data_IF_372074385729
#
_entry.id   IF_372074385729
#
_cell.length_a   1.000
_cell.length_b   1.000
_cell.length_c   1.000
_cell.angle_alpha   90.00
_cell.angle_beta   90.00
_cell.angle_gamma   90.00
#
_symmetry.space_group_name_H-M   'P 1'
#
loop_
_entity.id
_entity.type
_entity.pdbx_description
1 polymer ?
#
# COMPACT_ATOMS: atom_id res chain seq x y z
N UNK A 1 18.64 42.05 -40.69
CA UNK A 1 19.44 41.20 -40.03
C UNK A 1 18.65 40.75 -39.32
N UNK A 2 17.69 39.63 -39.81
CA UNK A 2 16.64 38.82 -39.03
C UNK A 2 17.09 37.78 -38.00
N UNK A 3 16.27 38.56 -36.69
CA UNK A 3 16.59 37.35 -36.05
C UNK A 3 15.46 36.22 -35.61
N UNK A 4 16.50 34.96 -36.29
CA UNK A 4 15.32 33.90 -36.71
C UNK A 4 14.74 33.61 -35.19
N UNK A 5 13.35 33.57 -34.89
CA UNK A 5 12.73 33.04 -34.44
C UNK A 5 12.68 31.60 -33.99
N UNK A 6 13.07 31.33 -32.48
CA UNK A 6 13.35 29.60 -32.34
C UNK A 6 12.54 28.57 -32.42
N UNK A 7 12.34 27.65 -33.21
CA UNK A 7 10.90 26.65 -33.08
C UNK A 7 11.25 25.69 -31.94
N UNK A 8 11.52 25.96 -30.55
CA UNK A 8 12.02 24.48 -29.92
C UNK A 8 10.43 24.86 -28.97
N UNK A 9 9.17 24.32 -29.08
CA UNK A 9 8.35 24.03 -28.86
C UNK A 9 8.85 22.33 -28.61
N UNK A 10 9.74 22.08 -27.24
CA UNK A 10 9.54 20.73 -27.04
C UNK A 10 8.45 20.47 -25.72
N UNK A 11 7.81 19.86 -26.36
CA UNK A 11 6.59 19.09 -26.20
C UNK A 11 7.41 18.20 -24.57
N UNK A 12 7.53 19.13 -23.35
CA UNK A 12 7.75 17.98 -22.15
C UNK A 12 6.98 16.64 -22.01
N UNK A 13 7.97 15.66 -22.43
CA UNK A 13 7.77 14.44 -22.20
C UNK A 13 7.61 14.71 -20.63
N UNK A 14 6.10 14.28 -20.58
CA UNK A 14 5.38 14.00 -19.15
C UNK A 14 6.51 13.60 -18.35
N UNK A 15 7.28 13.94 -17.48
CA UNK A 15 8.33 12.58 -16.98
C UNK A 15 6.98 11.92 -16.01
N UNK A 16 8.03 10.13 -16.53
CA UNK A 16 6.78 9.22 -16.11
C UNK A 16 6.95 8.88 -14.89
N UNK A 17 7.49 9.43 -13.85
CA UNK A 17 7.89 9.16 -12.26
C UNK A 17 6.32 10.28 -11.67
N UNK A 18 5.45 11.27 -12.99
CA UNK A 18 4.57 11.09 -12.09
C UNK A 18 3.25 10.09 -11.99
N UNK A 19 3.30 9.19 -11.34
CA UNK A 19 1.87 8.74 -10.81
C UNK A 19 0.63 9.78 -10.45
N UNK A 20 -0.32 9.07 -11.33
CA UNK A 20 -1.74 10.00 -11.59
C UNK A 20 -2.08 9.73 -10.13
N UNK A 21 -2.99 10.85 -9.64
CA UNK A 21 -3.57 11.41 -8.70
C UNK A 21 -4.97 9.88 -8.73
N UNK A 22 -5.01 9.40 -7.25
CA UNK A 22 -5.83 7.96 -6.90
C UNK A 22 -7.45 8.69 -7.35
N UNK A 23 -7.86 9.82 -7.17
CA UNK A 23 -9.39 10.36 -7.59
C UNK A 23 -9.14 11.00 -8.49
N UNK A 24 -10.02 10.53 -9.34
CA UNK A 24 -10.82 11.76 -10.59
C UNK A 24 -11.30 12.88 -10.68
N UNK A 25 -11.60 13.64 -11.28
CA UNK A 25 -12.32 14.75 -11.00
C UNK A 25 -13.89 14.49 -10.73
N UNK A 26 -14.29 13.38 -11.56
CA UNK A 26 -15.34 13.17 -11.35
C UNK A 26 -16.32 12.54 -10.08
N UNK A 27 -15.44 12.02 -9.27
CA UNK A 27 -15.77 11.11 -7.65
C UNK A 27 -16.54 11.92 -6.76
N UNK A 28 -17.94 11.65 -6.53
CA UNK A 28 -18.19 12.20 -5.33
C UNK A 28 -17.49 12.20 -4.35
N UNK A 29 -17.05 12.81 -3.47
CA UNK A 29 -16.24 13.17 -2.30
C UNK A 29 -17.46 13.25 -1.47
N UNK A 30 -17.94 12.12 -0.46
CA UNK A 30 -18.63 12.58 0.48
C UNK A 30 -18.26 12.04 1.77
N UNK A 31 -19.01 12.37 2.93
CA UNK A 31 -18.82 11.61 4.31
C UNK A 31 -19.43 10.33 4.39
N UNK A 32 -20.19 9.78 3.32
CA UNK A 32 -20.98 8.69 3.62
C UNK A 32 -19.80 8.05 2.76
N UNK A 33 -19.24 7.87 2.05
CA UNK A 33 -18.42 6.99 1.33
C UNK A 33 -17.10 6.61 2.02
N UNK A 34 -17.54 5.42 2.97
CA UNK A 34 -16.41 4.95 4.24
C UNK A 34 -15.18 4.78 3.37
N UNK A 35 -15.65 3.86 2.60
CA UNK A 35 -14.38 3.18 1.56
C UNK A 35 -13.34 4.19 1.16
N UNK A 36 -13.83 4.89 0.32
CA UNK A 36 -12.93 5.93 0.28
C UNK A 36 -12.06 6.59 0.95
N UNK A 37 -12.86 7.20 2.10
CA UNK A 37 -12.22 7.54 3.43
C UNK A 37 -11.20 7.05 3.80
N UNK A 38 -11.41 6.19 4.18
CA UNK A 38 -10.47 5.02 4.78
C UNK A 38 -9.34 5.16 4.30
N UNK A 39 -8.80 4.94 2.52
CA UNK A 39 -7.68 5.20 1.95
C UNK A 39 -7.07 6.22 2.13
N UNK A 40 -7.43 7.20 2.61
CA UNK A 40 -6.59 8.77 2.83
C UNK A 40 -6.49 8.31 4.50
N UNK A 41 -6.49 7.62 5.26
CA UNK A 41 -6.39 8.04 6.39
C UNK A 41 -5.22 6.31 7.06
N UNK A 42 -4.16 6.88 8.10
CA UNK A 42 -3.18 5.95 8.39
C UNK A 42 -3.94 4.50 9.48
N UNK A 43 -3.23 3.97 9.08
CA UNK A 43 -3.69 3.00 10.43
C UNK A 43 -4.18 3.34 11.98
N UNK A 44 -3.59 3.98 12.38
CA UNK A 44 -3.88 5.11 13.45
C UNK A 44 -4.85 5.81 13.30
N UNK A 45 -5.45 6.39 12.36
CA UNK A 45 -6.51 6.91 12.36
C UNK A 45 -5.82 8.06 12.17
N UNK A 46 -4.98 8.83 11.44
CA UNK A 46 -4.62 9.86 11.30
C UNK A 46 -4.94 10.03 9.76
N UNK A 47 -5.33 11.35 8.81
CA UNK A 47 -5.72 11.71 7.97
C UNK A 47 -3.75 11.80 7.25
N UNK A 48 -4.12 11.42 6.08
CA UNK A 48 -2.76 11.28 5.42
C UNK A 48 -2.48 13.04 4.71
N UNK A 49 -0.97 13.35 4.77
CA UNK A 49 -0.66 14.28 4.00
C UNK A 49 -0.87 14.34 2.44
N UNK A 50 -1.16 15.13 1.63
CA UNK A 50 -1.08 15.81 0.65
C UNK A 50 -0.19 15.06 -0.55
N UNK A 51 0.77 15.05 0.24
CA UNK A 51 2.09 14.50 -0.83
C UNK A 51 2.53 13.31 -0.83
N UNK A 52 1.76 12.15 0.28
CA UNK A 52 1.67 11.10 0.38
C UNK A 52 0.32 11.01 -0.48
N UNK A 53 -0.85 11.70 -0.36
CA UNK A 53 -1.36 11.14 -1.35
C UNK A 53 -1.66 11.34 -2.74
N UNK A 54 -0.72 12.27 -3.38
CA UNK A 54 -0.67 13.25 -4.63
C UNK A 54 -2.13 13.62 -4.99
N UNK A 55 -2.85 13.99 -4.43
CA UNK A 55 -4.06 14.64 -4.51
C UNK A 55 -3.96 16.06 -4.52
N UNK A 56 -4.70 16.55 -5.57
CA UNK A 56 -4.97 18.32 -6.07
C UNK A 56 -5.54 19.07 -4.75
N UNK A 57 -5.10 20.46 -4.49
CA UNK A 57 -5.42 20.80 -3.00
C UNK A 57 -6.48 21.00 -2.94
N UNK A 58 -7.67 21.40 -4.04
CA UNK A 58 -8.64 21.11 -3.60
C UNK A 58 -9.36 19.83 -3.68
N UNK A 59 -9.35 18.72 -3.75
CA UNK A 59 -9.60 17.62 -4.01
C UNK A 59 -9.10 17.30 -2.34
N UNK A 60 -7.57 17.35 -1.95
CA UNK A 60 -7.18 17.03 -0.42
C UNK A 60 -8.75 18.01 0.95
N UNK A 61 -9.01 19.34 0.36
CA UNK A 61 -9.54 20.11 1.29
C UNK A 61 -11.13 18.80 1.34
N UNK A 62 -11.31 18.87 0.11
CA UNK A 62 -13.23 18.19 0.31
C UNK A 62 -13.03 17.04 1.49
N UNK A 63 -11.80 15.95 1.07
CA UNK A 63 -12.04 14.98 1.64
C UNK A 63 -11.08 15.39 3.14
N UNK A 64 -10.75 16.02 3.55
CA UNK A 64 -10.30 16.40 4.72
C UNK A 64 -11.59 16.57 5.75
N UNK A 65 -12.65 17.65 4.75
CA UNK A 65 -14.10 18.18 5.34
C UNK A 65 -14.83 16.58 5.68
N UNK A 66 -14.78 15.81 4.39
CA UNK A 66 -15.70 14.80 4.56
C UNK A 66 -15.22 13.96 5.80
N UNK A 67 -13.72 13.45 5.45
CA UNK A 67 -13.59 12.77 6.48
C UNK A 67 -14.03 13.33 8.33
N UNK A 68 -13.18 14.57 8.48
CA UNK A 68 -13.74 15.53 10.15
C UNK A 68 -15.35 15.17 10.02
N UNK A 69 -16.46 15.35 9.04
CA UNK A 69 -17.89 15.33 9.51
C UNK A 69 -17.98 13.65 9.57
N UNK A 70 -17.33 12.46 8.86
CA UNK A 70 -17.21 11.03 8.93
C UNK A 70 -16.98 10.51 10.60
N UNK A 71 -16.31 11.45 11.10
CA UNK A 71 -15.74 11.57 12.38
C UNK A 71 -16.60 11.69 13.68
N UNK A 72 -17.23 13.14 13.32
CA UNK A 72 -18.19 13.72 14.34
C UNK A 72 -19.84 12.13 14.13
N UNK A 73 -20.04 11.88 13.03
CA UNK A 73 -20.92 10.49 13.37
C UNK A 73 -20.63 9.63 13.38
N UNK A 74 -19.27 9.45 13.58
CA UNK A 74 -19.03 7.79 14.17
C UNK A 74 -18.63 6.77 13.07
N UNK A 75 -18.85 7.26 11.78
CA UNK A 75 -18.33 6.48 10.80
C UNK A 75 -17.63 5.91 10.76
N UNK A 76 -16.03 7.06 11.20
CA UNK A 76 -14.69 6.82 11.56
C UNK A 76 -13.75 7.00 12.67
N UNK A 77 -13.30 6.10 13.15
CA UNK A 77 -12.34 6.73 14.60
C UNK A 77 -11.46 7.89 14.40
N UNK A 78 -11.99 8.29 15.75
CA UNK A 78 -10.89 9.54 15.76
C UNK A 78 -8.86 8.92 15.92
N UNK A 79 -9.24 7.70 16.43
CA UNK A 79 -7.39 7.15 17.08
C UNK A 79 -7.90 5.42 17.16
N UNK A 80 -6.96 5.14 16.71
CA UNK A 80 -7.25 3.32 16.88
C UNK A 80 -5.94 2.96 17.30
N UNK A 81 -6.04 2.11 18.40
CA UNK A 81 -5.12 1.23 19.20
C UNK A 81 -4.53 0.58 18.64
N UNK A 82 -3.05 0.57 18.53
CA UNK A 82 -2.16 -0.47 17.23
C UNK A 82 -2.41 -1.88 17.96
N UNK A 83 -2.56 -1.96 19.55
CA UNK A 83 -2.73 -3.02 20.06
C UNK A 83 -3.97 -4.04 19.83
N UNK A 84 -5.17 -3.54 19.25
CA UNK A 84 -5.82 -4.15 19.37
C UNK A 84 -6.35 -5.34 17.90
N UNK A 85 -5.27 -4.54 17.21
CA UNK A 85 -5.00 -5.50 15.71
C UNK A 85 -4.27 -6.49 15.98
N UNK A 86 -3.04 -6.83 16.42
CA UNK A 86 -2.28 -7.67 17.05
C UNK A 86 -3.18 -9.04 17.52
N UNK A 87 -4.25 -8.42 18.60
CA UNK A 87 -4.59 -9.95 18.85
C UNK A 87 -5.78 -10.69 18.34
N UNK A 88 -5.85 -10.11 17.61
CA UNK A 88 -6.94 -10.98 16.18
C UNK A 88 -6.43 -11.89 15.20
N UNK A 89 -4.87 -11.46 15.20
CA UNK A 89 -4.17 -12.75 14.39
C UNK A 89 -3.86 -13.44 15.70
N UNK A 90 -3.74 -13.84 16.60
CA UNK A 90 -3.20 -14.65 17.59
C UNK A 90 -4.37 -16.09 17.78
N UNK A 91 -5.66 -15.04 17.47
CA UNK A 91 -6.87 -16.49 17.71
C UNK A 91 -7.16 -17.35 16.64
N UNK A 92 -6.57 -17.22 16.01
CA UNK A 92 -6.78 -18.28 14.45
C UNK A 92 -5.99 -19.18 14.24
N UNK A 93 -4.71 -19.07 15.48
CA UNK A 93 -3.49 -20.29 15.72
C UNK A 93 -3.46 -21.46 16.52
N UNK A 94 -5.20 -21.59 16.17
CA UNK A 94 -5.55 -22.92 17.65
C UNK A 94 -6.05 -24.33 16.43
N UNK A 95 -5.69 -24.52 15.40
CA UNK A 95 -5.59 -26.03 14.89
C UNK A 95 -4.31 -25.75 13.90
N UNK A 96 -3.20 -26.33 14.02
CA UNK A 96 -2.37 -26.68 13.16
C UNK A 96 -2.34 -28.12 14.14
N UNK A 97 -2.94 -29.71 13.77
CA UNK A 97 -2.59 -30.69 14.44
C UNK A 97 -1.04 -31.00 14.16
N UNK A 98 -0.43 -31.49 15.28
CA UNK A 98 1.19 -32.14 14.94
C UNK A 98 0.88 -32.89 14.15
N UNK A 99 1.68 -32.56 12.95
CA UNK A 99 1.98 -33.66 11.85
C UNK A 99 3.61 -33.99 12.23
N UNK A 100 3.38 -35.19 13.05
CA UNK A 100 5.26 -35.83 13.15
C UNK A 100 5.60 -36.25 11.96
N UNK A 101 6.93 -35.74 12.27
CA UNK A 101 7.77 -35.74 10.88
C UNK A 101 8.74 -36.89 11.25
N UNK A 102 8.35 -38.02 10.64
CA UNK A 102 9.10 -39.21 10.76
C UNK A 102 10.91 -39.29 9.95
N UNK A 103 11.38 -39.00 10.88
CA UNK A 103 12.69 -38.59 10.35
C UNK A 103 13.36 -39.57 9.55
N UNK A 104 13.19 -39.47 8.42
CA UNK A 104 13.98 -40.71 7.39
C UNK A 104 15.18 -40.64 7.36
N UNK A 105 16.21 -40.80 7.47
CA UNK A 105 17.50 -40.99 7.67
C UNK A 105 17.88 -42.36 6.55
N UNK A 106 18.36 -41.35 5.57
CA UNK A 106 18.79 -42.05 3.85
C UNK A 106 19.98 -42.08 4.08
N UNK A 107 20.58 -43.63 3.90
CA UNK A 107 22.18 -43.39 4.49
C UNK A 107 22.66 -43.46 2.81
N UNK A 108 23.90 -41.90 2.56
CA UNK A 108 24.57 -41.36 1.42
C UNK A 108 25.79 -43.34 1.13
N UNK A 109 25.03 -43.76 0.10
CA UNK A 109 25.93 -44.66 -0.31
C UNK A 109 27.37 -43.93 -0.98
N UNK A 110 28.74 -44.11 -0.51
CA UNK A 110 29.81 -43.68 -1.04
C UNK A 110 30.43 -44.06 -1.80
N UNK A 111 30.33 -43.59 -2.95
CA UNK A 111 30.59 -44.46 -4.30
C UNK A 111 32.06 -44.69 -4.13
N UNK A 112 32.78 -45.69 -4.02
CA UNK A 112 34.02 -46.16 -4.30
C UNK A 112 34.71 -45.76 -4.93
N UNK A 113 35.78 -45.33 -5.31
CA UNK A 113 36.95 -44.98 -6.20
C UNK A 113 37.75 -46.15 -7.00
N UNK A 114 37.07 -46.62 -8.05
CA UNK A 114 38.21 -47.39 -8.54
C UNK A 114 39.40 -46.61 -9.47
N UNK A 115 40.43 -47.15 -9.14
CA UNK A 115 41.55 -47.10 -9.69
C UNK A 115 41.37 -47.34 -11.22
N UNK A 116 42.30 -46.20 -11.55
CA UNK A 116 42.75 -46.22 -13.06
C UNK A 116 43.80 -47.77 -13.22
N UNK A 117 43.90 -48.16 -14.61
CA UNK A 117 44.94 -48.98 -14.79
C UNK A 117 45.90 -48.09 -15.02
N UNK A 118 47.34 -48.67 -14.58
CA UNK A 118 48.48 -48.87 -15.55
C UNK A 118 49.71 -48.84 -14.55
#
# INVERSE_FOLDING_TARGET
MDKAERPFRHKAKRSFRRRLPPIRSGDQIDYRNVSLMSRFISRQGKILSRRVTRLTLKQQRFITSAIKQARILSFLPFRNNPKKVFEKARSVARTRGSRSRSTGYRPRTTGVYNKKKF
#
